data_IF_075802014496
#
_entry.id   IF_075802014496
#
_cell.length_a   1.000
_cell.length_b   1.000
_cell.length_c   1.000
_cell.angle_alpha   90.00
_cell.angle_beta   90.00
_cell.angle_gamma   90.00
#
_symmetry.space_group_name_H-M   'P 1'
#
loop_
_entity.id
_entity.type
_entity.pdbx_description
1 polymer ?
#
# COMPACT_ATOMS: atom_id res chain seq x y z
N UNK A 1 3.30 45.71 60.83
CA UNK A 1 2.51 44.54 61.29
C UNK A 1 2.03 44.11 60.02
N UNK A 2 2.75 42.97 59.40
CA UNK A 2 2.46 42.43 58.10
C UNK A 2 2.03 41.39 58.59
N UNK A 3 0.75 41.26 58.74
CA UNK A 3 0.14 39.42 58.95
C UNK A 3 0.42 38.81 57.58
N UNK A 4 1.35 37.77 57.60
CA UNK A 4 1.38 36.69 56.25
C UNK A 4 0.65 35.49 56.10
N UNK A 5 -0.55 35.99 55.54
CA UNK A 5 -1.46 34.84 54.98
C UNK A 5 -0.82 34.14 54.41
N UNK A 6 -0.92 32.90 54.75
CA UNK A 6 -0.40 31.70 53.94
C UNK A 6 -1.71 31.43 52.99
N UNK A 7 -1.55 31.27 52.11
CA UNK A 7 -2.73 30.59 51.34
C UNK A 7 -2.41 28.75 50.77
N UNK A 8 -3.22 28.09 51.13
CA UNK A 8 -2.91 26.52 50.82
C UNK A 8 -3.80 26.00 49.51
N UNK A 9 -3.18 25.51 48.49
CA UNK A 9 -3.76 25.17 47.82
C UNK A 9 -3.68 23.79 48.07
N UNK A 10 -4.70 23.21 47.75
CA UNK A 10 -4.96 21.27 46.95
C UNK A 10 -5.05 21.06 45.52
N UNK A 11 -4.36 20.01 44.80
CA UNK A 11 -4.10 19.54 43.87
C UNK A 11 -5.06 18.09 44.36
N UNK A 12 -6.39 17.96 43.61
CA UNK A 12 -6.78 16.64 43.55
C UNK A 12 -6.47 16.33 42.05
N UNK A 13 -5.82 15.18 41.81
CA UNK A 13 -6.20 14.35 41.23
C UNK A 13 -6.94 13.34 40.29
N UNK A 14 -7.61 13.87 39.77
CA UNK A 14 -8.27 12.15 39.16
C UNK A 14 -7.85 11.04 39.28
N UNK A 15 -8.96 9.74 39.60
CA UNK A 15 -8.66 8.31 39.68
C UNK A 15 -8.02 7.80 38.44
N UNK A 16 -6.98 7.60 38.00
CA UNK A 16 -6.70 6.64 36.96
C UNK A 16 -7.19 5.59 36.83
N UNK A 17 -8.47 5.32 35.73
CA UNK A 17 -8.51 4.09 35.59
C UNK A 17 -7.82 3.19 34.79
N UNK A 18 -7.13 2.32 35.12
CA UNK A 18 -6.61 1.49 33.66
C UNK A 18 -7.86 0.39 32.97
N UNK A 19 -9.19 0.41 33.49
CA UNK A 19 -9.90 -0.64 32.80
C UNK A 19 -9.73 -0.41 31.31
N UNK A 20 -9.24 0.60 30.45
CA UNK A 20 -9.18 0.95 29.21
C UNK A 20 -7.61 0.14 28.87
N UNK A 21 -7.14 0.06 29.85
CA UNK A 21 -5.76 -0.46 29.03
C UNK A 21 -5.88 -2.10 29.38
N UNK A 22 -6.52 -2.54 29.91
CA UNK A 22 -7.14 -3.94 30.09
C UNK A 22 -8.25 -4.98 28.84
N UNK A 23 -8.57 -3.54 28.33
CA UNK A 23 -9.31 -3.62 26.74
C UNK A 23 -8.48 -4.04 25.46
N UNK A 24 -7.62 -3.05 25.81
CA UNK A 24 -6.81 -3.22 24.63
C UNK A 24 -5.50 -4.15 24.65
N UNK A 25 -5.13 -4.76 25.92
CA UNK A 25 -4.72 -5.91 25.60
C UNK A 25 -5.35 -6.95 25.37
N UNK A 26 -6.39 -6.82 25.64
CA UNK A 26 -7.69 -8.12 25.42
C UNK A 26 -8.01 -8.02 23.68
N UNK A 27 -7.91 -6.71 23.64
CA UNK A 27 -7.92 -6.68 22.01
C UNK A 27 -7.38 -6.96 21.16
N UNK A 28 -6.28 -6.89 21.92
CA UNK A 28 -4.24 -6.94 20.89
C UNK A 28 -4.22 -8.66 20.42
N UNK A 29 -4.70 -9.39 21.80
CA UNK A 29 -4.34 -10.76 21.85
C UNK A 29 -5.33 -11.64 20.85
N UNK A 30 -6.78 -11.10 20.99
CA UNK A 30 -7.68 -11.47 20.21
C UNK A 30 -7.64 -11.15 18.28
N UNK A 31 -7.23 -10.07 18.29
CA UNK A 31 -6.69 -9.60 16.99
C UNK A 31 -5.35 -10.44 16.11
N UNK A 32 -4.50 -10.83 17.19
CA UNK A 32 -3.47 -11.99 16.70
C UNK A 32 -4.23 -13.22 16.46
N UNK A 33 -4.82 -13.71 17.54
CA UNK A 33 -5.59 -15.50 17.18
C UNK A 33 -6.44 -15.15 15.67
N UNK A 34 -7.08 -13.75 15.65
CA UNK A 34 -7.71 -13.51 13.84
C UNK A 34 -7.04 -13.48 12.91
N UNK A 35 -5.76 -12.60 12.64
CA UNK A 35 -5.08 -12.80 12.28
C UNK A 35 -4.49 -13.34 11.57
N UNK A 36 -4.15 -14.94 12.32
CA UNK A 36 -3.80 -16.21 12.14
C UNK A 36 -4.60 -16.73 11.30
N UNK A 37 -5.92 -17.38 11.93
CA UNK A 37 -7.24 -17.62 11.24
C UNK A 37 -7.26 -17.58 9.66
N UNK A 38 -7.54 -16.24 9.51
CA UNK A 38 -7.34 -15.55 8.60
C UNK A 38 -6.54 -15.89 7.53
N UNK A 39 -5.23 -15.75 8.06
CA UNK A 39 -3.92 -15.93 7.27
C UNK A 39 -4.11 -17.59 6.37
N UNK A 40 -4.27 -18.40 7.32
CA UNK A 40 -4.28 -20.09 7.30
C UNK A 40 -5.17 -19.71 6.07
N UNK A 41 -6.74 -19.81 6.14
CA UNK A 41 -7.95 -19.40 4.94
C UNK A 41 -7.10 -19.07 3.49
N UNK A 42 -6.60 -17.85 3.80
CA UNK A 42 -5.81 -17.00 2.90
C UNK A 42 -4.86 -18.01 2.00
N UNK A 43 -4.16 -18.23 2.86
CA UNK A 43 -2.95 -18.87 2.29
C UNK A 43 -3.15 -20.25 1.03
N UNK A 44 -3.98 -20.85 1.24
CA UNK A 44 -4.70 -22.15 0.02
C UNK A 44 -5.34 -21.40 -0.65
N UNK A 45 -6.14 -20.71 -1.03
CA UNK A 45 -6.54 -20.02 -2.26
C UNK A 45 -5.52 -18.79 -2.72
N UNK A 46 -5.00 -18.24 -1.87
CA UNK A 46 -3.79 -17.31 -2.68
C UNK A 46 -2.94 -18.38 -3.29
N UNK A 47 -2.58 -19.46 -2.50
CA UNK A 47 -1.41 -20.56 -3.15
C UNK A 47 -2.00 -20.70 -4.50
N UNK A 48 -2.87 -21.17 -4.56
CA UNK A 48 -4.11 -21.80 -5.78
C UNK A 48 -3.97 -20.76 -6.85
N UNK A 49 -4.18 -19.75 -6.94
CA UNK A 49 -4.14 -18.35 -7.14
C UNK A 49 -3.12 -17.96 -8.32
N UNK A 50 -2.28 -17.35 -6.92
CA UNK A 50 -0.99 -17.24 -7.55
C UNK A 50 -0.46 -17.93 -8.65
N UNK A 51 -0.82 -19.15 -8.38
CA UNK A 51 -0.24 -20.07 -9.40
C UNK A 51 -0.67 -20.44 -10.54
N UNK A 52 -2.15 -20.03 -10.58
CA UNK A 52 -3.01 -19.94 -11.99
C UNK A 52 -2.58 -18.65 -12.78
N UNK A 53 -2.34 -17.65 -12.13
CA UNK A 53 -1.46 -16.53 -12.08
C UNK A 53 -0.93 -16.43 -13.08
N UNK A 54 0.21 -17.02 -12.68
CA UNK A 54 1.79 -17.65 -12.99
C UNK A 54 1.86 -18.38 -14.39
N UNK A 55 1.18 -19.13 -14.63
CA UNK A 55 0.56 -19.84 -15.77
C UNK A 55 0.61 -18.89 -16.73
N UNK A 56 -0.31 -18.12 -16.59
CA UNK A 56 -1.27 -17.04 -16.95
C UNK A 56 -0.23 -15.92 -17.98
N UNK A 57 0.99 -15.35 -17.01
CA UNK A 57 2.00 -14.82 -16.79
C UNK A 57 2.85 -15.74 -18.04
N UNK A 58 3.10 -16.36 -17.91
CA UNK A 58 4.47 -17.43 -18.76
C UNK A 58 3.54 -17.82 -19.93
N UNK A 59 2.03 -18.07 -20.14
CA UNK A 59 1.23 -18.05 -21.33
C UNK A 59 1.48 -16.69 -22.22
N UNK A 60 2.00 -15.68 -21.26
CA UNK A 60 2.08 -14.20 -22.13
C UNK A 60 0.39 -13.71 -22.35
N UNK A 61 -0.51 -13.42 -21.67
CA UNK A 61 -1.75 -13.17 -21.75
C UNK A 61 -2.10 -11.84 -20.79
N UNK A 62 -0.85 -11.41 -19.73
CA UNK A 62 -0.47 -10.47 -19.31
C UNK A 62 0.52 -9.29 -20.51
N UNK A 63 1.14 -9.73 -21.25
CA UNK A 63 1.74 -9.08 -22.85
C UNK A 63 0.52 -8.68 -23.61
N UNK A 64 -0.57 -9.56 -23.96
CA UNK A 64 -1.85 -9.50 -24.60
C UNK A 64 -2.49 -8.26 -24.00
N UNK A 65 -2.79 -8.02 -22.98
CA UNK A 65 -3.75 -7.15 -21.97
C UNK A 65 -2.72 -5.79 -22.13
N UNK A 66 -1.46 -5.74 -21.64
CA UNK A 66 -0.79 -4.68 -21.88
C UNK A 66 -1.02 -3.96 -23.67
N UNK A 67 -0.51 -4.38 -24.56
CA UNK A 67 -0.53 -4.02 -25.62
C UNK A 67 -1.94 -3.52 -26.19
N UNK A 68 -3.14 -4.04 -25.25
CA UNK A 68 -4.47 -3.54 -25.45
C UNK A 68 -4.61 -2.11 -24.25
N UNK A 69 -4.22 -2.23 -23.25
CA UNK A 69 -3.96 -0.81 -22.61
C UNK A 69 -2.93 0.30 -22.95
N UNK A 70 -2.46 -0.40 -23.67
CA UNK A 70 -1.05 0.39 -24.42
C UNK A 70 -1.43 2.16 -24.76
N UNK A 71 -2.51 1.81 -26.03
CA UNK A 71 -3.48 2.89 -26.62
C UNK A 71 -4.08 3.61 -25.30
N UNK A 72 -4.48 3.46 -24.08
CA UNK A 72 -5.46 4.44 -23.52
C UNK A 72 -4.04 4.88 -22.66
N UNK A 73 -2.82 3.86 -21.90
CA UNK A 73 -1.70 4.72 -21.02
C UNK A 73 -1.57 5.79 -21.79
N UNK A 74 -0.59 5.60 -23.31
CA UNK A 74 -0.07 6.60 -24.03
C UNK A 74 -1.29 7.91 -24.18
N UNK A 75 -2.73 7.82 -24.05
CA UNK A 75 -3.44 8.89 -23.97
C UNK A 75 -3.38 9.88 -22.68
N UNK A 76 -3.77 8.57 -22.13
CA UNK A 76 -3.58 9.47 -20.45
C UNK A 76 -2.77 10.01 -19.61
N UNK A 77 -0.87 9.83 -20.25
CA UNK A 77 0.26 9.63 -19.89
C UNK A 77 1.61 10.33 -21.18
N UNK A 78 0.74 11.37 -21.70
CA UNK A 78 1.36 12.18 -23.03
C UNK A 78 2.42 12.58 -22.76
N UNK A 79 2.69 13.36 -21.74
CA UNK A 79 4.24 13.65 -21.08
C UNK A 79 5.19 12.95 -21.66
N UNK A 80 5.24 11.22 -21.33
CA UNK A 80 5.99 10.39 -20.90
C UNK A 80 6.38 9.74 -22.81
N UNK A 81 7.50 9.37 -23.02
CA UNK A 81 7.53 9.11 -24.46
C UNK A 81 7.21 7.46 -24.32
N UNK A 82 6.93 7.08 -25.60
CA UNK A 82 6.00 5.97 -25.76
C UNK A 82 6.92 4.65 -25.37
N UNK A 83 8.40 4.79 -25.87
CA UNK A 83 9.45 3.79 -25.71
C UNK A 83 9.90 3.77 -24.45
N UNK A 84 9.75 4.90 -23.42
CA UNK A 84 9.88 4.33 -21.94
C UNK A 84 9.72 3.36 -21.14
N UNK A 85 11.06 2.82 -20.89
CA UNK A 85 10.69 1.71 -19.77
C UNK A 85 9.56 2.15 -18.83
N UNK A 86 9.34 2.75 -17.92
CA UNK A 86 8.10 3.72 -17.70
C UNK A 86 6.68 3.04 -18.00
N UNK A 87 6.33 3.12 -19.19
CA UNK A 87 5.29 3.08 -20.09
C UNK A 87 4.95 1.54 -19.72
N UNK A 88 6.36 1.02 -20.48
CA UNK A 88 6.00 -0.86 -19.78
C UNK A 88 5.65 -1.05 -18.35
N UNK A 89 6.44 -0.41 -17.38
CA UNK A 89 5.84 -0.88 -16.02
C UNK A 89 4.90 -0.62 -15.91
N UNK A 90 4.46 0.54 -15.91
CA UNK A 90 2.72 1.08 -15.81
C UNK A 90 1.76 0.06 -15.72
N UNK A 91 1.95 -0.31 -17.22
CA UNK A 91 0.76 -1.20 -17.88
C UNK A 91 1.17 -2.61 -17.49
N UNK A 92 2.22 -2.98 -16.83
CA UNK A 92 1.97 -4.34 -16.25
C UNK A 92 1.88 -4.49 -15.19
N UNK A 93 2.12 -3.09 -14.08
CA UNK A 93 1.17 -3.49 -12.90
C UNK A 93 0.03 -3.03 -13.36
N UNK A 94 -1.31 -2.36 -14.33
CA UNK A 94 -2.13 -2.24 -14.10
C UNK A 94 -2.87 -3.41 -15.10
N UNK A 95 -2.10 -4.15 -15.80
CA UNK A 95 -1.93 -5.52 -16.04
C UNK A 95 -2.38 -6.40 -14.73
N UNK A 96 -1.74 -6.42 -14.36
CA UNK A 96 -1.29 -7.13 -12.66
C UNK A 96 -2.34 -7.19 -11.95
N UNK A 97 -2.71 -5.88 -11.67
CA UNK A 97 -3.98 -5.58 -10.69
C UNK A 97 -4.86 -5.94 -11.34
N UNK A 98 -5.51 -5.40 -12.31
CA UNK A 98 -6.58 -6.05 -13.40
C UNK A 98 -6.96 -7.66 -13.62
N UNK A 99 -5.76 -8.60 -13.17
CA UNK A 99 -5.92 -10.05 -13.25
C UNK A 99 -5.80 -10.72 -12.06
N UNK A 100 -5.58 -9.98 -10.42
CA UNK A 100 -5.52 -10.47 -9.16
C UNK A 100 -4.26 -10.56 -9.09
N UNK A 101 -3.06 -10.39 -9.82
CA UNK A 101 -1.38 -10.56 -9.66
C UNK A 101 -1.49 -9.66 -8.19
N UNK A 102 -1.84 -8.48 -7.25
CA UNK A 102 -1.63 -8.26 -6.65
C UNK A 102 -0.63 -8.43 -5.70
N UNK A 103 0.22 -9.72 -5.69
CA UNK A 103 1.59 -9.56 -5.30
C UNK A 103 3.03 -9.07 -6.03
N UNK A 104 2.33 -9.55 -7.38
CA UNK A 104 3.24 -8.98 -8.62
C UNK A 104 2.94 -7.79 -9.28
N UNK A 105 2.05 -7.18 -8.65
CA UNK A 105 1.41 -5.62 -9.12
C UNK A 105 2.13 -4.55 -8.28
N UNK A 106 2.51 -4.92 -7.01
CA UNK A 106 3.55 -3.75 -6.38
C UNK A 106 4.75 -3.60 -6.66
N UNK A 107 5.78 -4.69 -7.13
CA UNK A 107 6.95 -4.53 -8.06
C UNK A 107 7.30 -3.50 -9.39
N UNK A 108 6.05 -4.30 -10.11
CA UNK A 108 6.34 -3.38 -11.14
C UNK A 108 5.71 -2.07 -11.01
N UNK A 109 4.70 -1.63 -10.02
CA UNK A 109 4.43 -0.33 -9.60
C UNK A 109 5.65 0.65 -9.04
N UNK A 110 6.22 0.14 -8.06
CA UNK A 110 7.63 0.44 -7.57
C UNK A 110 8.39 0.72 -9.29
N UNK A 111 8.59 0.29 -9.54
CA UNK A 111 9.56 0.05 -11.59
C UNK A 111 9.14 1.22 -11.93
N UNK A 112 7.29 0.92 -11.86
CA UNK A 112 7.13 2.36 -12.79
C UNK A 112 7.50 3.87 -12.41
N UNK A 113 7.35 3.88 -10.75
CA UNK A 113 7.81 5.05 -9.66
C UNK A 113 9.28 5.42 -10.11
N UNK A 114 9.89 4.41 -10.03
CA UNK A 114 11.48 4.64 -10.30
C UNK A 114 11.62 5.05 -11.64
N UNK A 115 11.12 4.48 -13.17
CA UNK A 115 11.38 4.80 -14.42
C UNK A 115 10.62 6.39 -14.51
N UNK A 116 10.06 6.57 -13.76
CA UNK A 116 8.99 7.94 -13.61
C UNK A 116 9.96 9.13 -13.34
N UNK A 117 10.63 8.80 -11.98
CA UNK A 117 11.51 9.37 -11.38
C UNK A 117 12.37 9.99 -12.44
N UNK A 118 13.22 9.09 -13.08
CA UNK A 118 14.20 9.64 -13.94
C UNK A 118 13.80 10.91 -15.05
N UNK A 119 12.53 10.75 -15.71
CA UNK A 119 12.09 11.64 -16.16
C UNK A 119 11.48 13.18 -15.25
N UNK A 120 11.88 13.14 -14.68
CA UNK A 120 11.78 14.23 -13.34
C UNK A 120 13.02 15.03 -13.53
N UNK A 121 12.53 16.08 -13.57
CA UNK A 121 13.34 17.23 -14.18
C UNK A 121 13.71 17.34 -12.21
N UNK A 122 12.77 17.55 -11.21
CA UNK A 122 13.23 17.17 -9.29
C UNK A 122 13.03 16.37 -8.95
N UNK A 123 14.00 16.05 -8.79
CA UNK A 123 14.01 14.31 -7.91
C UNK A 123 13.05 14.82 -6.61
N UNK A 124 12.41 13.50 -6.34
CA UNK A 124 11.50 13.64 -5.10
C UNK A 124 9.76 14.29 -5.29
N UNK A 125 10.00 14.80 -6.69
CA UNK A 125 8.62 15.77 -6.62
C UNK A 125 7.58 15.81 -7.35
N UNK A 126 6.26 15.41 -7.17
CA UNK A 126 5.45 14.61 -7.86
C UNK A 126 5.05 15.71 -8.96
N UNK A 127 5.03 15.22 -10.34
CA UNK A 127 4.58 15.86 -11.19
C UNK A 127 3.29 14.89 -12.01
N UNK A 128 3.47 15.84 -13.46
CA UNK A 128 1.86 15.34 -13.49
C UNK A 128 2.23 13.46 -14.55
N UNK A 129 3.15 13.04 -14.71
CA UNK A 129 3.06 12.11 -14.99
C UNK A 129 3.74 10.77 -13.67
N UNK A 130 4.05 11.29 -12.61
CA UNK A 130 4.52 10.78 -11.51
C UNK A 130 3.76 10.92 -10.13
#
# INVERSE_FOLDING_TARGET
>A
MISDSIAIAHIILQKVSFLKMKDVTNAALKYASLAVNISLGLIGIMALWLGVMKIAEEAGLIAIIANVLKPITKRLFSDIPVDHPAMGAMIMNISANMLGLGNAATPFGLKAMEELDKLNPNKGTATNAM
#
